data_IF_439592518282
#
_entry.id   IF_439592518282
#
_cell.length_a   1.000
_cell.length_b   1.000
_cell.length_c   1.000
_cell.angle_alpha   90.00
_cell.angle_beta   90.00
_cell.angle_gamma   90.00
#
_symmetry.space_group_name_H-M   'P 1'
#
loop_
_entity.id
_entity.type
_entity.pdbx_description
1 polymer ?
#
# COMPACT_ATOMS: atom_id res chain seq x y z
N UNK A 1 -7.43 -19.81 -14.66
CA UNK A 1 -7.74 -18.28 -14.55
C UNK A 1 -7.47 -17.61 -13.27
N UNK A 2 -5.92 -17.79 -13.18
CA UNK A 2 -5.53 -17.03 -11.95
C UNK A 2 -4.44 -15.70 -12.43
N UNK A 3 -5.14 -14.66 -12.18
CA UNK A 3 -4.83 -13.47 -12.66
C UNK A 3 -5.12 -11.89 -11.82
N UNK A 4 -5.31 -12.37 -10.46
CA UNK A 4 -5.44 -11.53 -9.28
C UNK A 4 -4.08 -11.11 -9.28
N UNK A 5 -2.87 -11.17 -9.34
CA UNK A 5 -1.72 -10.78 -8.70
C UNK A 5 -0.92 -9.38 -9.36
N UNK A 6 -1.62 -9.10 -11.08
CA UNK A 6 -1.43 -7.82 -10.80
C UNK A 6 -2.36 -6.81 -10.45
N UNK A 7 -3.61 -6.79 -10.34
CA UNK A 7 -4.67 -6.08 -9.83
C UNK A 7 -3.83 -5.39 -8.53
N UNK A 8 -3.28 -6.72 -7.25
CA UNK A 8 -3.27 -6.11 -6.12
C UNK A 8 -1.87 -5.61 -5.91
N UNK A 9 -1.19 -5.78 -6.83
CA UNK A 9 0.44 -4.90 -7.27
C UNK A 9 0.01 -4.14 -7.65
N UNK A 10 -0.83 -3.14 -8.65
CA UNK A 10 -1.83 -2.05 -9.29
C UNK A 10 -2.09 -0.67 -7.74
N UNK A 11 -2.48 -1.67 -7.05
CA UNK A 11 -3.14 -1.30 -5.87
C UNK A 11 -2.27 -0.79 -4.72
N UNK A 12 -1.00 -1.61 -4.45
CA UNK A 12 0.08 -0.98 -3.76
C UNK A 12 0.73 -0.34 -4.61
N UNK A 13 1.12 -0.15 -5.37
CA UNK A 13 1.87 0.56 -6.22
C UNK A 13 1.67 2.58 -6.21
N UNK A 14 -0.25 2.24 -6.39
CA UNK A 14 -1.28 3.42 -6.43
C UNK A 14 -0.74 4.01 -4.79
N UNK A 15 -1.18 3.07 -3.55
CA UNK A 15 -1.15 3.26 -2.24
C UNK A 15 0.55 4.06 -1.76
N UNK A 16 1.51 3.33 -2.27
CA UNK A 16 2.45 3.79 -2.24
C UNK A 16 3.12 5.68 -2.64
N UNK A 17 2.36 5.79 -4.27
CA UNK A 17 2.62 7.30 -4.57
C UNK A 17 1.65 7.86 -4.01
N UNK A 18 0.19 7.42 -3.09
CA UNK A 18 -0.10 8.39 -2.32
C UNK A 18 0.33 8.83 -0.99
N UNK A 19 0.88 7.75 -0.40
CA UNK A 19 1.45 7.83 0.93
C UNK A 19 2.93 9.00 0.77
N UNK A 20 3.77 9.00 -0.89
CA UNK A 20 4.58 9.72 -0.53
C UNK A 20 4.12 11.27 -0.77
N UNK A 21 3.10 11.35 -1.52
CA UNK A 21 2.83 12.75 -1.80
C UNK A 21 1.83 13.26 -0.34
N UNK A 22 1.55 12.09 0.75
CA UNK A 22 0.82 12.45 1.83
C UNK A 22 1.97 13.25 2.83
N UNK A 23 3.01 12.46 2.54
CA UNK A 23 4.84 12.43 2.89
C UNK A 23 5.36 13.91 2.80
N UNK A 24 5.29 13.90 1.42
CA UNK A 24 5.75 15.69 1.27
C UNK A 24 5.17 16.64 1.91
N UNK A 25 3.15 16.20 1.72
CA UNK A 25 2.47 17.87 2.44
C UNK A 25 2.59 17.56 3.66
N UNK A 26 2.81 16.66 4.56
CA UNK A 26 2.71 16.83 6.13
C UNK A 26 3.71 16.76 6.77
N UNK A 27 4.96 16.02 5.99
CA UNK A 27 6.21 15.98 7.05
C UNK A 27 6.37 14.47 6.93
N UNK A 28 7.27 14.03 7.99
CA UNK A 28 6.91 11.94 8.24
C UNK A 28 6.59 11.59 9.47
N UNK A 29 5.89 10.81 8.85
CA UNK A 29 5.59 9.72 10.17
C UNK A 29 4.69 10.08 11.70
N UNK A 30 4.31 11.67 11.90
CA UNK A 30 3.92 12.89 12.82
C UNK A 30 2.26 12.88 12.14
N UNK A 31 2.08 13.01 10.83
CA UNK A 31 0.49 13.63 10.98
C UNK A 31 -0.09 12.17 10.46
N UNK A 32 -1.78 12.66 11.48
CA UNK A 32 -2.54 11.33 11.44
C UNK A 32 -2.74 10.51 9.93
N UNK A 33 -2.99 11.50 8.78
CA UNK A 33 -3.21 11.70 8.06
C UNK A 33 -2.03 10.46 6.88
N UNK A 34 -0.38 10.74 7.65
CA UNK A 34 0.64 9.83 6.76
C UNK A 34 0.74 8.26 7.19
N UNK A 35 -0.05 8.51 8.51
CA UNK A 35 -0.22 7.36 9.63
C UNK A 35 -1.07 6.58 9.05
N UNK A 36 -2.29 6.94 8.68
CA UNK A 36 -3.11 6.18 7.69
C UNK A 36 -3.16 5.59 6.27
N UNK A 37 -2.08 6.85 5.81
CA UNK A 37 -1.86 6.13 3.94
C UNK A 37 -0.94 4.98 4.40
N UNK A 38 -0.05 5.22 5.67
CA UNK A 38 0.98 3.55 5.71
C UNK A 38 0.58 2.80 6.19
N UNK A 39 -1.35 2.57 7.61
CA UNK A 39 -1.67 1.38 7.19
C UNK A 39 -2.61 0.58 5.99
N UNK A 40 -2.76 1.85 5.07
CA UNK A 40 -3.47 0.80 3.82
C UNK A 40 -2.43 0.62 3.19
N UNK A 41 -1.08 0.89 2.90
CA UNK A 41 -0.33 0.04 2.46
C UNK A 41 -0.01 -0.91 3.15
N UNK A 42 0.60 -1.20 4.17
CA UNK A 42 0.66 -2.45 4.87
C UNK A 42 -0.22 -3.30 4.97
N UNK A 43 -1.58 -3.02 4.76
CA UNK A 43 -2.31 -4.12 4.48
C UNK A 43 -2.45 -4.52 3.15
N UNK A 44 -2.23 -3.71 2.12
CA UNK A 44 -2.35 -4.13 0.50
C UNK A 44 -0.73 -5.01 0.57
N UNK A 45 0.33 -4.46 0.79
CA UNK A 45 1.40 -5.64 1.38
C UNK A 45 1.18 -6.84 1.93
N UNK A 46 0.32 -6.86 3.30
CA UNK A 46 0.31 -7.98 3.70
C UNK A 46 -0.65 -8.95 2.83
N UNK A 47 -1.83 -8.33 2.43
CA UNK A 47 -2.68 -9.47 1.44
C UNK A 47 -2.26 -9.60 0.19
N UNK A 48 -0.54 -9.15 -0.25
CA UNK A 48 -0.07 -9.47 -1.83
C UNK A 48 0.61 -10.44 -1.18
N UNK A 49 1.56 -10.58 0.06
CA UNK A 49 2.32 -11.53 0.55
C UNK A 49 1.70 -12.47 1.11
N UNK A 50 0.17 -12.56 1.56
CA UNK A 50 -0.54 -13.72 1.81
C UNK A 50 -0.97 -14.73 0.41
N UNK A 51 -1.30 -13.11 -0.78
CA UNK A 51 -1.62 -14.11 -1.99
C UNK A 51 -0.51 -14.99 -2.39
N UNK A 52 0.81 -14.42 -2.12
CA UNK A 52 2.25 -15.14 -3.16
C UNK A 52 2.51 -16.24 -1.95
N UNK A 53 1.92 -16.59 -0.28
CA UNK A 53 2.36 -17.71 0.11
C UNK A 53 1.88 -18.84 -0.36
N UNK A 54 0.18 -18.33 -1.07
CA UNK A 54 -0.53 -19.88 -1.11
C UNK A 54 -1.05 -19.85 -2.49
N UNK A 55 0.53 -19.91 -3.11
CA UNK A 55 0.36 -20.51 -4.62
C UNK A 55 1.88 -21.52 -4.80
#
# INVERSE_FOLDING_TARGET
MQSSQPAILIQVERAREELHQTQKRYGFFTHPKVIEQSMILDELLNQYQRKRLVN
#
